data_IF_741186059019
#
_entry.id   IF_741186059019
#
_cell.length_a   1.000
_cell.length_b   1.000
_cell.length_c   1.000
_cell.angle_alpha   90.00
_cell.angle_beta   90.00
_cell.angle_gamma   90.00
#
_symmetry.space_group_name_H-M   'P 1'
#
loop_
_entity.id
_entity.type
_entity.pdbx_description
1 polymer ?
#
# COMPACT_ATOMS: atom_id res chain seq x y z
N UNK A 1 31.40 12.79 64.10
CA UNK A 1 31.13 11.95 62.46
C UNK A 1 30.10 12.26 61.98
N UNK A 2 30.17 12.93 60.90
CA UNK A 2 29.03 13.73 59.84
C UNK A 2 28.75 12.88 58.94
N UNK A 3 27.93 11.86 58.85
CA UNK A 3 27.71 11.24 57.34
C UNK A 3 26.84 11.87 56.30
N UNK A 4 27.59 12.09 55.20
CA UNK A 4 26.76 12.53 53.93
C UNK A 4 26.54 11.63 53.15
N UNK A 5 25.18 11.77 53.16
CA UNK A 5 24.57 10.96 52.43
C UNK A 5 24.60 11.39 50.67
N UNK A 6 25.11 10.53 49.76
CA UNK A 6 25.07 11.10 48.67
C UNK A 6 24.05 10.42 47.67
N UNK A 7 23.01 11.88 47.36
CA UNK A 7 22.36 11.44 46.34
C UNK A 7 22.26 11.35 45.02
N UNK A 8 22.50 10.11 44.68
CA UNK A 8 22.35 9.96 43.31
C UNK A 8 21.02 9.95 42.40
N UNK A 9 21.04 11.48 42.00
CA UNK A 9 19.82 11.48 40.52
C UNK A 9 20.10 10.81 39.89
N UNK A 10 19.38 9.85 39.61
CA UNK A 10 19.48 9.25 38.40
C UNK A 10 18.10 9.66 37.49
N UNK A 11 19.25 10.41 36.53
CA UNK A 11 18.74 11.18 35.47
C UNK A 11 17.70 10.44 34.66
N UNK A 12 16.94 9.72 34.58
CA UNK A 12 15.77 8.73 33.59
C UNK A 12 16.11 9.79 32.38
N UNK A 13 16.87 9.52 31.39
CA UNK A 13 16.60 10.22 30.00
C UNK A 13 15.36 9.41 29.30
N UNK A 14 14.47 10.03 28.96
CA UNK A 14 13.14 9.30 28.18
C UNK A 14 13.55 9.96 27.15
N UNK A 15 13.80 8.68 26.23
CA UNK A 15 14.13 9.00 24.82
C UNK A 15 13.01 9.02 24.24
N UNK A 16 12.86 10.12 23.16
CA UNK A 16 11.29 9.80 22.96
C UNK A 16 11.30 8.92 22.17
N UNK A 17 10.61 8.09 22.18
CA UNK A 17 10.02 6.69 21.60
C UNK A 17 9.00 7.24 20.08
N UNK A 18 9.90 7.33 19.17
CA UNK A 18 9.61 7.88 17.76
C UNK A 18 8.42 6.67 17.66
N UNK A 19 6.97 6.81 18.04
CA UNK A 19 6.25 6.17 17.59
C UNK A 19 6.38 6.05 16.01
N UNK A 20 6.18 4.40 15.95
CA UNK A 20 6.18 3.87 14.27
C UNK A 20 5.02 4.62 13.83
N UNK A 21 4.69 5.14 12.53
CA UNK A 21 3.70 5.63 12.17
C UNK A 21 2.44 5.04 11.25
N UNK A 22 1.20 4.00 11.62
CA UNK A 22 1.18 3.28 10.28
C UNK A 22 -0.36 3.48 10.02
N UNK A 23 -0.88 3.85 9.10
CA UNK A 23 -2.26 4.00 8.38
C UNK A 23 -2.62 3.14 7.79
N UNK A 24 -3.71 2.07 7.61
CA UNK A 24 -4.19 1.20 6.86
C UNK A 24 -5.98 1.29 6.47
N UNK A 25 -6.25 0.83 5.26
CA UNK A 25 -7.79 0.72 5.25
C UNK A 25 -8.14 -0.73 3.68
N UNK A 26 -8.56 -0.72 3.87
CA UNK A 26 -9.33 -1.55 3.15
C UNK A 26 -9.66 -1.49 1.50
N UNK A 27 -9.10 -1.98 0.52
CA UNK A 27 -8.99 -1.33 -0.87
C UNK A 27 -10.45 -0.83 -1.10
N UNK A 28 -11.63 -1.78 -0.75
CA UNK A 28 -12.91 -1.45 -0.96
C UNK A 28 -13.27 -0.06 -0.59
N UNK A 29 -13.17 0.58 0.24
CA UNK A 29 -13.76 1.83 0.90
C UNK A 29 -12.51 2.79 0.31
N UNK A 30 -12.62 3.00 -0.58
CA UNK A 30 -12.22 4.23 -1.46
C UNK A 30 -13.61 5.29 -1.26
N UNK A 31 -13.23 6.80 -1.29
CA UNK A 31 -13.56 7.60 -1.07
C UNK A 31 -14.84 8.03 -2.80
N UNK A 32 -14.17 7.85 -3.61
CA UNK A 32 -14.42 8.06 -4.94
C UNK A 32 -13.70 7.30 -6.12
N UNK A 33 -14.58 7.28 -7.17
CA UNK A 33 -14.23 6.49 -8.28
C UNK A 33 -14.82 6.74 -9.51
N UNK A 34 -14.47 6.86 -10.58
CA UNK A 34 -14.45 6.91 -12.14
C UNK A 34 -14.33 5.96 -12.63
N UNK A 35 -16.08 5.65 -13.86
CA UNK A 35 -15.42 4.65 -14.31
C UNK A 35 -16.02 2.91 -14.37
N UNK A 36 -15.79 1.70 -14.42
CA UNK A 36 -16.63 0.73 -14.39
C UNK A 36 -15.72 -0.49 -14.63
N UNK A 37 -14.27 0.12 -14.93
CA UNK A 37 -13.11 -1.07 -15.03
C UNK A 37 -12.72 -1.96 -13.65
N UNK A 38 -12.60 -0.96 -12.29
CA UNK A 38 -12.69 -1.35 -10.80
C UNK A 38 -13.99 -2.04 -10.39
N UNK A 39 -13.74 -3.14 -9.98
CA UNK A 39 -14.89 -3.43 -9.51
C UNK A 39 -14.97 -3.80 -8.31
N UNK A 40 -15.79 -3.88 -7.13
CA UNK A 40 -15.87 -4.84 -5.74
C UNK A 40 -15.83 -5.57 -5.89
N UNK A 41 -15.26 -6.77 -5.38
CA UNK A 41 -15.70 -8.11 -5.00
C UNK A 41 -15.92 -8.77 -3.96
N UNK A 42 -17.30 -9.57 -3.51
CA UNK A 42 -17.38 -10.08 -2.04
C UNK A 42 -16.83 -11.87 -2.62
N UNK A 43 -16.00 -12.16 -1.17
CA UNK A 43 -15.42 -13.55 -0.96
C UNK A 43 -16.49 -14.42 -0.59
N UNK A 44 -16.55 -15.24 -1.50
CA UNK A 44 -15.99 -15.81 -2.36
C UNK A 44 -16.26 -15.56 -3.60
N UNK A 45 -15.01 -15.52 -4.42
CA UNK A 45 -15.31 -14.63 -5.78
C UNK A 45 -14.82 -15.77 -6.85
N UNK A 46 -15.39 -16.18 -7.92
CA UNK A 46 -14.90 -16.94 -9.16
C UNK A 46 -14.27 -15.76 -10.17
N UNK A 47 -12.54 -16.30 -10.42
CA UNK A 47 -12.48 -15.90 -11.95
C UNK A 47 -12.01 -16.39 -12.93
N UNK A 48 -11.94 -16.10 -14.03
CA UNK A 48 -11.64 -16.51 -15.30
C UNK A 48 -10.18 -17.06 -15.24
N UNK A 49 -9.46 -18.00 -15.66
CA UNK A 49 -7.78 -17.74 -16.04
C UNK A 49 -7.98 -17.23 -16.89
N UNK A 50 -6.22 -17.06 -17.49
CA UNK A 50 -6.32 -16.69 -18.78
C UNK A 50 -5.24 -17.41 -19.27
N UNK A 51 -6.14 -18.41 -20.59
CA UNK A 51 -5.40 -19.59 -21.12
C UNK A 51 -4.12 -19.14 -21.83
N UNK A 52 -3.68 -17.68 -22.38
CA UNK A 52 -2.76 -17.59 -22.93
C UNK A 52 -1.49 -17.38 -22.20
N UNK A 53 -1.92 -17.29 -21.06
CA UNK A 53 -0.46 -16.72 -19.75
C UNK A 53 -0.42 -17.80 -18.93
N UNK A 54 -1.39 -19.16 -19.32
CA UNK A 54 -1.35 -20.71 -18.51
C UNK A 54 -1.64 -20.56 -17.12
N UNK A 55 -2.99 -19.53 -16.71
CA UNK A 55 -3.17 -19.58 -15.63
C UNK A 55 -4.77 -19.96 -15.79
N UNK A 56 -4.77 -20.54 -14.53
CA UNK A 56 -6.32 -21.77 -14.51
C UNK A 56 -7.34 -20.90 -14.19
N UNK A 57 -8.34 -20.68 -14.19
CA UNK A 57 -9.75 -20.66 -13.38
C UNK A 57 -9.74 -20.80 -12.11
N UNK A 58 -9.74 -19.58 -11.03
CA UNK A 58 -9.17 -19.59 -10.02
C UNK A 58 -10.55 -19.11 -8.75
N UNK A 59 -10.68 -19.23 -7.53
CA UNK A 59 -11.32 -18.60 -6.47
C UNK A 59 -10.51 -17.94 -5.44
N UNK A 60 -11.20 -16.85 -5.27
CA UNK A 60 -10.77 -16.51 -4.26
C UNK A 60 -11.33 -16.33 -3.23
N UNK A 61 -11.06 -17.10 -1.55
CA UNK A 61 -12.21 -17.15 -0.97
C UNK A 61 -11.67 -16.55 0.51
N UNK A 62 -11.12 -15.72 0.70
CA UNK A 62 -10.80 -14.66 2.12
C UNK A 62 -10.25 -13.13 1.44
N UNK A 63 -10.67 -12.42 2.14
CA UNK A 63 -9.85 -11.14 1.79
C UNK A 63 -10.05 -10.58 3.48
N UNK A 64 -9.21 -9.52 3.22
CA UNK A 64 -9.47 -8.44 4.27
C UNK A 64 -10.82 -7.86 4.73
N UNK A 65 -11.77 -7.92 5.43
CA UNK A 65 -12.86 -6.76 5.28
C UNK A 65 -13.75 -7.85 4.82
N UNK A 66 -13.62 -8.89 3.60
CA UNK A 66 -14.49 -9.28 3.55
C UNK A 66 -14.74 -9.41 1.95
N UNK A 67 -14.09 -8.39 0.89
CA UNK A 67 -14.10 -7.75 -0.11
C UNK A 67 -12.88 -6.82 -0.62
N UNK A 68 -12.76 -6.80 -2.07
CA UNK A 68 -11.32 -6.54 -2.40
C UNK A 68 -11.57 -5.60 -3.61
N UNK A 69 -11.19 -4.97 -4.57
CA UNK A 69 -11.39 -4.25 -6.07
C UNK A 69 -10.20 -5.10 -6.57
N UNK A 70 -10.28 -4.95 -8.00
CA UNK A 70 -9.35 -5.15 -8.85
C UNK A 70 -10.30 -4.80 -10.40
N UNK A 71 -9.76 -4.79 -11.29
CA UNK A 71 -10.48 -5.04 -13.12
C UNK A 71 -10.34 -6.23 -13.04
N UNK A 72 -12.27 -6.32 -14.10
CA UNK A 72 -12.47 -7.85 -14.38
C UNK A 72 -11.43 -7.72 -15.96
N UNK A 73 -11.52 -9.06 -16.41
CA UNK A 73 -10.35 -9.82 -17.45
C UNK A 73 -11.24 -8.86 -18.68
N UNK A 74 -10.28 -8.43 -19.62
CA UNK A 74 -10.76 -8.31 -20.63
C UNK A 74 -10.66 -6.76 -20.85
N UNK A 75 -10.33 -5.94 -19.91
CA UNK A 75 -10.28 -4.43 -19.70
C UNK A 75 -8.83 -4.11 -20.88
N UNK A 76 -8.72 -2.78 -21.52
CA UNK A 76 -7.47 -2.76 -22.33
C UNK A 76 -6.61 -1.68 -21.64
N UNK A 77 -5.52 -1.44 -21.70
CA UNK A 77 -4.37 -1.02 -21.00
C UNK A 77 -4.36 0.31 -21.63
N UNK A 78 -5.62 1.15 -21.03
CA UNK A 78 -5.93 2.46 -20.84
C UNK A 78 -6.31 3.09 -19.44
N UNK A 79 -5.54 4.33 -18.91
CA UNK A 79 -5.92 4.36 -18.19
C UNK A 79 -7.08 5.12 -17.97
N UNK A 80 -7.74 5.74 -17.23
CA UNK A 80 -9.09 6.57 -17.21
C UNK A 80 -10.33 5.86 -16.00
N UNK A 81 -10.00 5.19 -15.84
CA UNK A 81 -10.71 4.40 -14.60
C UNK A 81 -10.13 4.28 -13.49
N UNK A 82 -10.36 4.78 -12.33
CA UNK A 82 -9.51 4.56 -11.30
C UNK A 82 -10.13 4.87 -9.74
N UNK A 83 -10.17 4.71 -8.48
CA UNK A 83 -10.33 4.65 -7.57
C UNK A 83 -9.53 5.61 -6.60
N UNK A 84 -10.01 6.70 -5.73
CA UNK A 84 -9.59 7.84 -4.78
C UNK A 84 -9.26 7.26 -3.33
N UNK A 85 -8.77 7.32 -2.66
CA UNK A 85 -8.69 7.50 -0.94
C UNK A 85 -7.62 8.61 -0.77
N UNK A 86 -9.27 9.16 0.49
CA UNK A 86 -8.23 10.49 1.00
C UNK A 86 -7.70 10.26 2.27
N UNK A 87 -7.02 10.39 2.77
CA UNK A 87 -6.10 10.08 4.38
C UNK A 87 -5.37 11.25 4.46
N UNK A 88 -4.96 11.36 5.89
CA UNK A 88 -4.21 12.54 6.47
C UNK A 88 -3.25 11.58 7.06
N UNK A 89 -2.19 12.40 7.01
CA UNK A 89 -0.89 12.20 8.00
C UNK A 89 0.42 12.87 8.39
N UNK A 90 1.13 12.67 9.31
CA UNK A 90 2.13 13.54 9.49
C UNK A 90 3.38 13.63 8.67
N UNK A 91 4.28 14.70 8.32
CA UNK A 91 5.17 14.75 7.27
C UNK A 91 6.24 13.87 7.50
N UNK A 92 6.80 13.03 6.88
CA UNK A 92 7.88 12.08 6.61
C UNK A 92 7.60 11.06 5.39
N UNK A 93 9.05 10.35 5.24
CA UNK A 93 8.80 9.25 3.94
C UNK A 93 7.98 8.01 4.69
N UNK A 94 6.54 8.19 3.57
CA UNK A 94 6.34 7.27 3.59
C UNK A 94 6.14 5.84 2.48
N UNK A 95 5.92 4.88 2.88
CA UNK A 95 6.30 3.44 2.47
C UNK A 95 5.07 2.29 2.15
N UNK A 96 4.67 2.49 1.20
CA UNK A 96 3.25 2.13 1.02
C UNK A 96 3.47 0.43 0.68
N UNK A 97 1.88 -0.43 0.58
CA UNK A 97 1.99 -1.23 0.68
C UNK A 97 0.83 -1.95 0.20
N UNK A 98 0.46 -2.81 -1.07
CA UNK A 98 -0.50 -3.42 -1.27
C UNK A 98 -0.92 -5.24 -0.82
N UNK A 99 -2.50 -5.63 -0.38
CA UNK A 99 -2.28 -7.42 -0.79
C UNK A 99 -2.69 -7.31 -1.70
N UNK A 100 -2.26 -7.99 -2.84
CA UNK A 100 -2.70 -8.05 -4.17
C UNK A 100 -2.51 -9.53 -4.54
N UNK A 101 -3.26 -9.85 -5.62
CA UNK A 101 -3.38 -10.52 -6.56
C UNK A 101 -2.46 -10.61 -7.99
N UNK A 102 -2.00 -10.79 -8.31
CA UNK A 102 -0.92 -11.13 -9.70
C UNK A 102 -1.01 -11.89 -10.34
N UNK A 103 -1.62 -12.38 -11.09
CA UNK A 103 -1.94 -14.04 -11.71
C UNK A 103 -0.89 -14.09 -12.86
N UNK A 104 -0.57 -13.00 -13.72
CA UNK A 104 0.28 -13.12 -14.57
C UNK A 104 1.21 -12.03 -14.97
N UNK A 105 1.65 -12.13 -16.39
CA UNK A 105 2.68 -10.78 -16.47
C UNK A 105 1.80 -9.85 -17.16
N UNK A 106 0.94 -10.07 -17.87
CA UNK A 106 0.04 -9.31 -18.39
C UNK A 106 -1.51 -9.24 -17.27
N UNK A 107 -1.59 -9.02 -16.18
CA UNK A 107 -2.09 -8.80 -14.94
C UNK A 107 -1.15 -8.10 -13.77
N UNK A 108 -0.31 -7.84 -13.76
CA UNK A 108 0.53 -7.76 -12.61
C UNK A 108 0.77 -5.68 -12.59
N UNK A 109 -0.08 -5.31 -13.04
CA UNK A 109 0.31 -3.64 -12.54
C UNK A 109 -0.74 -3.00 -12.93
N UNK A 110 -0.62 -1.65 -11.60
CA UNK A 110 -1.97 -0.40 -12.05
C UNK A 110 -1.09 0.61 -11.88
N UNK A 111 -1.79 1.86 -12.62
CA UNK A 111 -1.23 3.01 -12.65
C UNK A 111 -1.79 3.58 -11.01
N UNK A 112 -0.45 4.88 -10.62
CA UNK A 112 -0.85 5.30 -9.46
C UNK A 112 -0.31 6.52 -9.28
N UNK A 113 -0.53 7.36 -8.11
CA UNK A 113 -0.57 9.20 -8.57
C UNK A 113 -1.13 9.58 -6.84
N UNK A 114 0.02 10.46 -6.15
CA UNK A 114 -0.29 11.18 -5.23
C UNK A 114 -0.47 12.91 -5.29
N UNK A 115 -2.07 13.35 -4.83
CA UNK A 115 -2.16 14.60 -4.80
C UNK A 115 -2.25 15.26 -5.89
N UNK A 116 -2.53 14.21 -7.11
CA UNK A 116 -3.25 14.56 -9.01
C UNK A 116 -4.43 14.83 -9.05
N UNK A 117 -4.80 15.87 -9.78
CA UNK A 117 -6.07 16.39 -9.99
C UNK A 117 -6.81 15.00 -10.65
N UNK A 118 -8.38 14.98 -10.41
CA UNK A 118 -8.78 14.03 -11.22
C UNK A 118 -8.41 13.86 -12.66
N UNK A 119 -8.91 14.85 -13.25
CA UNK A 119 -8.87 15.02 -14.62
C UNK A 119 -7.33 14.87 -15.76
N UNK A 120 -6.31 14.36 -14.66
CA UNK A 120 -5.16 14.32 -14.99
C UNK A 120 -5.42 12.87 -14.93
N UNK A 121 -5.52 12.13 -14.06
CA UNK A 121 -5.96 11.00 -14.05
C UNK A 121 -6.31 9.76 -14.92
N UNK A 122 -7.67 10.67 -15.67
CA UNK A 122 -8.52 10.52 -16.72
C UNK A 122 -7.71 10.08 -18.11
N UNK A 123 -6.60 10.57 -17.93
CA UNK A 123 -5.29 10.55 -19.63
C UNK A 123 -4.57 9.64 -18.74
N UNK A 124 -4.46 9.23 -18.15
CA UNK A 124 -3.40 8.60 -17.51
C UNK A 124 -3.26 7.34 -18.50
N UNK A 125 -1.59 7.33 -18.89
CA UNK A 125 -1.01 6.59 -19.60
C UNK A 125 0.84 5.92 -19.16
N UNK A 126 1.11 4.54 -19.88
CA UNK A 126 2.41 4.85 -19.72
C UNK A 126 3.39 6.06 -19.69
N UNK A 127 3.68 6.82 -19.71
CA UNK A 127 4.26 8.38 -20.18
C UNK A 127 4.15 9.01 -19.16
N UNK A 128 2.38 9.25 -18.26
CA UNK A 128 2.37 10.34 -17.45
C UNK A 128 2.01 10.00 -16.37
N UNK A 129 1.87 8.33 -15.82
CA UNK A 129 1.59 7.88 -14.63
C UNK A 129 2.50 6.90 -14.12
N UNK A 130 2.56 6.95 -12.51
CA UNK A 130 3.64 5.78 -12.24
C UNK A 130 3.05 4.38 -12.50
N UNK A 131 3.87 3.50 -12.42
CA UNK A 131 3.06 2.09 -12.85
C UNK A 131 3.78 1.39 -11.40
N UNK A 132 2.42 1.17 -10.39
CA UNK A 132 2.94 0.12 -9.71
C UNK A 132 3.37 -1.48 -10.23
N UNK A 133 4.31 -1.93 -10.52
CA UNK A 133 4.87 -3.02 -10.98
C UNK A 133 4.82 -4.09 -10.10
N UNK A 134 3.89 -5.60 -10.19
CA UNK A 134 4.05 -6.41 -9.13
C UNK A 134 4.79 -8.02 -10.02
N UNK A 135 5.80 -8.42 -9.06
CA UNK A 135 6.57 -9.61 -9.28
C UNK A 135 8.03 -8.77 -10.33
N UNK A 136 7.87 -8.17 -10.69
CA UNK A 136 8.77 -7.79 -11.64
C UNK A 136 10.23 -7.05 -10.68
N UNK A 137 10.57 -6.87 -9.74
CA UNK A 137 11.36 -6.17 -9.11
C UNK A 137 11.89 -7.41 -9.14
N UNK A 138 13.59 -7.48 -9.66
CA UNK A 138 14.32 -8.20 -9.90
C UNK A 138 14.54 -9.49 -8.26
N UNK A 139 14.78 -8.32 -6.67
CA UNK A 139 15.32 -8.56 -5.66
C UNK A 139 13.62 -9.34 -4.96
N UNK A 140 12.14 -9.00 -5.25
CA UNK A 140 11.24 -9.42 -4.88
C UNK A 140 10.56 -9.98 -5.86
N UNK A 141 11.29 -11.00 -6.55
CA UNK A 141 10.38 -11.87 -7.09
C UNK A 141 9.47 -12.77 -6.83
N UNK A 142 8.82 -12.54 -6.07
CA UNK A 142 7.46 -13.63 -6.08
C UNK A 142 6.76 -13.91 -7.31
N UNK A 143 7.17 -15.28 -7.98
CA UNK A 143 6.37 -15.92 -8.57
C UNK A 143 5.07 -15.27 -8.94
N UNK A 144 4.28 -15.03 -9.73
CA UNK A 144 2.87 -14.52 -9.96
C UNK A 144 2.08 -15.49 -9.35
N UNK A 145 1.01 -15.05 -8.66
CA UNK A 145 0.16 -15.63 -7.98
C UNK A 145 -1.53 -15.65 -7.83
N UNK A 146 -2.39 -16.62 -7.60
CA UNK A 146 -3.50 -15.97 -6.88
C UNK A 146 -3.57 -16.47 -5.75
N UNK A 147 -2.61 -16.30 -4.98
CA UNK A 147 -3.24 -15.92 -3.19
C UNK A 147 -2.43 -14.23 -3.07
N UNK A 148 -2.98 -14.22 -1.80
CA UNK A 148 -2.74 -12.82 -1.40
C UNK A 148 -1.31 -12.23 -1.08
N UNK A 149 -0.50 -11.20 -1.81
CA UNK A 149 0.50 -11.38 -1.49
C UNK A 149 0.85 -9.52 -0.90
N UNK A 150 1.66 -9.12 -0.18
CA UNK A 150 2.06 -8.03 0.48
C UNK A 150 3.23 -7.49 -0.84
N UNK A 151 2.85 -6.24 -1.26
CA UNK A 151 4.12 -6.33 -2.47
C UNK A 151 4.10 -4.50 -2.02
N UNK A 152 5.27 -4.56 -2.10
CA UNK A 152 5.85 -2.54 -1.79
C UNK A 152 5.68 -1.60 -2.59
N UNK A 153 4.83 -0.94 -2.56
CA UNK A 153 5.20 0.55 -3.79
C UNK A 153 6.33 1.02 -4.61
N UNK A 154 6.25 0.76 -5.75
CA UNK A 154 7.76 1.07 -6.55
C UNK A 154 7.34 1.77 -7.78
N UNK A 155 7.71 2.16 -9.01
CA UNK A 155 7.66 2.57 -10.41
C UNK A 155 8.60 1.90 -11.28
N UNK A 156 7.78 1.48 -12.11
CA UNK A 156 8.28 0.65 -13.16
C UNK A 156 8.77 1.86 -14.58
N UNK A 157 7.40 2.50 -14.75
CA UNK A 157 7.75 3.44 -15.17
C UNK A 157 7.33 4.69 -15.02
N UNK A 158 7.97 6.14 -14.85
CA UNK A 158 7.35 6.97 -14.75
C UNK A 158 7.50 8.45 -15.09
N UNK A 159 7.00 9.63 -15.04
CA UNK A 159 6.94 10.84 -15.66
C UNK A 159 8.22 11.33 -15.61
N UNK A 160 9.40 10.63 -15.48
CA UNK A 160 10.90 10.83 -15.30
C UNK A 160 11.51 11.30 -16.66
N UNK A 161 11.84 12.85 -16.42
CA UNK A 161 12.87 13.38 -17.35
C UNK A 161 13.77 12.64 -17.84
N UNK A 162 13.90 11.66 -19.33
CA UNK A 162 14.56 11.06 -19.57
C UNK A 162 13.87 9.82 -20.21
N UNK A 163 14.68 9.23 -21.46
CA UNK A 163 14.37 8.19 -22.61
C UNK A 163 14.81 6.93 -22.26
N UNK A 164 15.28 6.92 -21.11
CA UNK A 164 15.97 5.50 -21.11
C UNK A 164 14.31 4.88 -19.41
N UNK A 165 13.78 3.62 -20.02
CA UNK A 165 13.20 2.95 -19.04
C UNK A 165 13.97 2.68 -17.95
N UNK A 166 13.45 3.67 -16.87
CA UNK A 166 14.39 2.65 -15.54
C UNK A 166 13.86 1.39 -15.08
N UNK A 167 14.63 0.68 -15.45
CA UNK A 167 14.40 -1.08 -15.26
C UNK A 167 14.30 -0.74 -13.85
N UNK A 168 13.37 -1.32 -13.33
CA UNK A 168 12.77 -1.80 -12.19
C UNK A 168 13.48 -1.39 -10.83
N UNK A 169 13.63 0.11 -10.06
CA UNK A 169 14.06 0.23 -9.27
C UNK A 169 14.13 -0.91 -7.73
N UNK A 170 15.32 -1.52 -8.20
CA UNK A 170 15.29 -2.68 -7.04
C UNK A 170 14.70 -2.37 -5.88
N UNK A 171 15.04 -0.84 -6.06
CA UNK A 171 14.28 -0.33 -4.45
C UNK A 171 12.80 0.30 -4.69
N UNK A 172 12.29 -0.34 -3.44
CA UNK A 172 10.49 0.56 -3.04
C UNK A 172 10.92 1.54 -2.99
N UNK A 173 9.59 2.30 -3.94
CA UNK A 173 9.51 4.25 -3.88
C UNK A 173 9.45 4.54 -2.16
N UNK A 174 10.19 5.76 -1.63
CA UNK A 174 9.09 6.11 -0.50
C UNK A 174 8.75 7.77 -1.28
N UNK A 175 7.49 7.69 -0.31
CA UNK A 175 6.48 8.96 -0.71
C UNK A 175 6.68 9.99 -0.22
N UNK A 176 7.36 10.77 0.14
CA UNK A 176 7.19 12.23 0.82
C UNK A 176 6.15 12.70 1.11
N UNK A 177 5.25 12.62 2.27
CA UNK A 177 3.98 13.90 2.11
C UNK A 177 4.32 14.57 3.13
N UNK A 178 4.00 15.82 3.15
CA UNK A 178 3.69 16.77 4.05
C UNK A 178 2.97 16.39 5.04
N UNK A 179 2.69 17.40 5.86
CA UNK A 179 1.27 17.47 7.06
C UNK A 179 0.03 17.93 6.66
N UNK A 180 -0.83 16.84 6.84
CA UNK A 180 -1.85 17.13 6.72
C UNK A 180 -2.40 16.51 5.03
N UNK A 181 -3.59 16.37 4.97
CA UNK A 181 -4.79 15.84 3.50
C UNK A 181 -4.05 15.12 2.49
N UNK A 182 -4.32 14.22 2.25
CA UNK A 182 -3.12 13.58 0.44
C UNK A 182 -4.79 12.76 0.15
N UNK A 183 -4.46 12.71 -0.79
CA UNK A 183 -5.15 11.59 -1.88
C UNK A 183 -4.19 10.48 -2.52
N UNK A 184 -3.98 8.91 -3.00
CA UNK A 184 -3.81 8.18 -3.87
C UNK A 184 -5.21 7.71 -4.65
N UNK A 185 -4.77 8.06 -5.77
CA UNK A 185 -5.29 7.49 -6.92
C UNK A 185 -4.52 5.92 -7.32
N UNK A 186 -5.48 4.78 -7.12
CA UNK A 186 -5.02 4.07 -7.93
C UNK A 186 -6.09 3.58 -9.57
N UNK A 187 -5.13 3.85 -10.74
CA UNK A 187 -5.81 3.56 -11.73
C UNK A 187 -5.56 2.38 -12.73
N UNK A 188 -6.32 2.12 -13.23
CA UNK A 188 -6.50 0.84 -14.50
C UNK A 188 -5.22 0.50 -15.27
N UNK A 189 -4.63 -0.21 -15.22
CA UNK A 189 -3.94 -0.11 -16.11
C UNK A 189 -3.92 -1.94 -16.87
N UNK A 190 -3.88 -2.58 -16.00
CA UNK A 190 -4.01 -4.12 -16.70
C UNK A 190 -5.46 -4.73 -15.74
N UNK A 191 -5.81 -5.84 -16.71
CA UNK A 191 -7.13 -6.60 -16.16
C UNK A 191 -6.59 -7.75 -15.10
N UNK A 192 -7.27 -8.28 -14.15
CA UNK A 192 -7.31 -9.49 -13.38
C UNK A 192 -5.85 -8.78 -12.39
N UNK A 193 -5.36 -7.94 -12.10
CA UNK A 193 -4.98 -7.25 -10.97
C UNK A 193 -6.17 -7.06 -9.77
N UNK A 194 -5.42 -7.47 -8.66
CA UNK A 194 -6.85 -7.15 -7.35
C UNK A 194 -6.18 -6.53 -6.05
N UNK A 195 -6.53 -5.91 -5.68
CA UNK A 195 -6.31 -5.45 -4.12
C UNK A 195 -7.11 -5.86 -3.34
N UNK A 196 -6.30 -6.10 -1.82
CA UNK A 196 -7.36 -6.00 -0.57
C UNK A 196 -7.19 -5.31 0.50
N UNK A 197 -6.11 -4.78 0.51
CA UNK A 197 -5.49 -4.41 1.62
C UNK A 197 -4.63 -2.85 0.92
N UNK A 198 -4.57 -1.61 1.61
CA UNK A 198 -3.44 -0.77 1.42
C UNK A 198 -2.88 -0.87 2.55
N UNK A 199 -1.77 -0.53 2.92
CA UNK A 199 -1.11 -0.32 4.27
C UNK A 199 -0.03 0.50 4.10
N UNK A 200 0.53 1.46 4.81
CA UNK A 200 1.72 2.82 4.61
C UNK A 200 2.44 2.34 6.36
N UNK A 201 3.43 3.12 6.03
CA UNK A 201 4.31 3.12 7.40
C UNK A 201 5.23 3.96 7.10
N UNK A 202 6.40 4.68 8.36
CA UNK A 202 7.34 5.20 8.52
C UNK A 202 8.65 4.62 8.21
N UNK A 203 8.22 3.11 8.73
CA UNK A 203 9.02 2.34 9.27
C UNK A 203 9.75 1.07 7.67
N UNK A 204 11.03 1.45 7.35
CA UNK A 204 11.43 1.71 5.65
C UNK A 204 12.12 0.00 5.97
N UNK A 205 12.24 -0.81 7.84
CA UNK A 205 12.62 -2.29 7.79
C UNK A 205 11.19 -2.65 7.97
N UNK A 206 10.32 -2.55 7.90
CA UNK A 206 8.82 -3.16 8.14
C UNK A 206 8.70 -3.97 6.87
N UNK A 207 8.50 -5.56 6.81
CA UNK A 207 8.19 -6.29 6.19
C UNK A 207 6.76 -6.44 6.24
N UNK A 208 5.06 -6.09 5.80
CA UNK A 208 4.32 -7.01 6.23
C UNK A 208 3.83 -8.52 5.62
N UNK A 209 4.89 -9.18 4.86
CA UNK A 209 5.30 -10.34 5.10
C UNK A 209 5.61 -11.74 5.70
N UNK A 210 6.56 -10.82 6.63
CA UNK A 210 6.88 -11.09 7.97
C UNK A 210 6.07 -10.68 9.48
N UNK A 211 5.03 -10.21 9.39
CA UNK A 211 4.97 -9.83 10.27
C UNK A 211 3.25 -8.78 9.80
N UNK A 212 2.47 -9.20 10.19
CA UNK A 212 0.68 -9.09 10.02
C UNK A 212 0.84 -7.30 10.53
N UNK A 213 0.51 -6.62 9.29
CA UNK A 213 0.33 -4.79 9.86
C UNK A 213 -0.96 -4.80 10.88
N UNK A 214 -1.98 -5.75 10.83
CA UNK A 214 -3.10 -5.64 12.08
C UNK A 214 -2.86 -5.43 13.27
N UNK A 215 -1.35 -6.59 13.70
CA UNK A 215 -1.20 -6.70 15.11
C UNK A 215 -0.05 -5.32 15.18
N UNK A 216 0.33 -5.21 14.13
CA UNK A 216 1.65 -3.54 14.36
C UNK A 216 0.71 -2.58 14.67
N UNK A 217 -0.70 -2.10 14.04
CA UNK A 217 -1.54 -1.19 14.94
C UNK A 217 -2.42 -1.10 15.92
N UNK A 218 -2.85 -2.79 16.18
CA UNK A 218 -3.25 -2.67 17.80
C UNK A 218 -2.31 -3.00 18.09
N UNK A 219 -1.01 -2.95 18.42
CA UNK A 219 0.17 -2.98 19.26
C UNK A 219 0.63 -1.41 19.78
N UNK A 220 0.11 -0.46 18.65
CA UNK A 220 0.18 1.00 18.61
C UNK A 220 -0.98 1.73 19.19
N UNK A 221 -1.85 1.19 19.20
CA UNK A 221 -3.41 1.33 19.89
C UNK A 221 -3.00 1.06 21.10
N UNK A 222 -2.71 -0.02 21.97
CA UNK A 222 -2.56 -1.02 23.23
C UNK A 222 -1.47 0.27 24.12
N UNK A 223 -0.62 0.62 23.24
CA UNK A 223 0.40 1.54 23.72
C UNK A 223 -0.13 2.69 24.23
N UNK A 224 -0.60 3.46 23.62
CA UNK A 224 -1.03 4.64 23.78
C UNK A 224 -2.95 4.67 24.64
N UNK A 225 -3.24 3.76 25.28
CA UNK A 225 -4.27 3.41 25.68
C UNK A 225 -4.13 3.43 27.11
N UNK A 226 -2.84 2.44 27.25
CA UNK A 226 -2.34 2.49 28.48
C UNK A 226 -1.51 3.25 28.93
N UNK A 227 -0.75 4.10 28.58
CA UNK A 227 -0.62 5.90 28.79
C UNK A 227 -1.44 6.86 29.39
N UNK A 228 -2.20 6.79 28.65
CA UNK A 228 -3.48 7.29 28.66
C UNK A 228 -4.52 7.45 30.41
N UNK A 229 -4.56 5.99 30.46
CA UNK A 229 -4.98 5.32 31.95
C UNK A 229 -3.98 5.72 33.29
N UNK A 230 -2.25 5.62 32.72
CA UNK A 230 -1.68 6.26 33.85
C UNK A 230 -1.74 7.42 34.24
N UNK A 231 -1.88 8.43 33.24
CA UNK A 231 -2.03 10.00 33.38
C UNK A 231 -3.39 10.28 34.57
N UNK A 232 -4.40 9.75 34.09
CA UNK A 232 -5.81 10.13 34.66
C UNK A 232 -5.62 9.20 36.30
N UNK A 233 -4.82 9.19 36.49
CA UNK A 233 -4.66 8.06 38.06
C UNK A 233 -4.12 8.96 39.08
N UNK A 234 -3.63 10.07 38.88
CA UNK A 234 -3.13 11.15 39.90
C UNK A 234 -3.81 12.27 40.46
#
# INVERSE_FOLDING_TARGET
MRTIILLMVLSLIALPAFAQKYISWEAENFNDSNGTKFEVFEVPSDHPGNAAESVDDYSVTEASGGAYIGSHNGATNDGGDWVKYEFSVAADDWHFWGRVIAPSVGDNSLYWAFDTPDGDIESANNATMNIWDFFEVESLRVNYTTDWVWFRLNTRDGPFEGTELVQHGDDPVPVELSDGDHTLHLAHREDGTYVDKIFATTDVEFDPNETDPQTAVEAQNKLTTTWGSLKGGF
#
